data_IF_824785626795
#
_entry.id   IF_824785626795
#
_cell.length_a   1.000
_cell.length_b   1.000
_cell.length_c   1.000
_cell.angle_alpha   90.00
_cell.angle_beta   90.00
_cell.angle_gamma   90.00
#
_symmetry.space_group_name_H-M   'P 1'
#
loop_
_entity.id
_entity.type
_entity.pdbx_description
1 polymer ?
#
# COMPACT_ATOMS: atom_id res chain seq x y z
N UNK A 1 -15.81 9.03 4.47
CA UNK A 1 -15.39 8.82 3.09
C UNK A 1 -15.58 7.33 2.62
N UNK A 2 -16.45 7.59 1.29
CA UNK A 2 -15.63 6.64 0.33
C UNK A 2 -14.41 6.67 -0.60
N UNK A 3 -13.23 6.14 -0.49
CA UNK A 3 -12.72 6.21 -1.35
C UNK A 3 -12.66 5.14 -2.71
N UNK A 4 -13.75 5.88 -3.61
CA UNK A 4 -14.10 5.32 -5.04
C UNK A 4 -13.08 5.20 -6.00
N UNK A 5 -12.76 4.07 -6.77
CA UNK A 5 -12.05 3.89 -8.32
C UNK A 5 -12.76 3.07 -9.11
N UNK A 6 -13.64 4.25 -9.59
CA UNK A 6 -15.19 3.31 -9.96
C UNK A 6 -15.01 3.52 -11.58
N UNK A 7 -16.04 2.74 -12.34
CA UNK A 7 -16.24 2.60 -13.86
C UNK A 7 -15.77 4.19 -14.28
N UNK A 8 -16.52 5.07 -13.62
CA UNK A 8 -16.44 6.49 -14.73
C UNK A 8 -14.78 7.14 -14.89
N UNK A 9 -13.98 6.41 -13.89
CA UNK A 9 -12.61 6.78 -13.86
C UNK A 9 -11.99 6.04 -15.01
N UNK A 10 -12.27 5.10 -15.92
CA UNK A 10 -11.54 3.78 -16.76
C UNK A 10 -11.94 3.89 -18.41
N UNK A 11 -12.83 4.82 -18.06
CA UNK A 11 -13.75 5.10 -19.73
C UNK A 11 -13.19 6.34 -20.76
N UNK A 12 -14.22 6.76 -21.30
CA UNK A 12 -13.61 8.36 -22.09
C UNK A 12 -12.68 8.83 -22.54
N UNK A 13 -11.51 7.65 -22.83
CA UNK A 13 -9.98 8.40 -22.90
C UNK A 13 -9.18 8.58 -21.76
N UNK A 14 -10.12 8.22 -20.48
CA UNK A 14 -9.21 8.56 -19.32
C UNK A 14 -8.20 7.56 -18.81
N UNK A 15 -7.99 6.42 -19.73
CA UNK A 15 -7.13 4.90 -19.46
C UNK A 15 -7.53 4.71 -18.41
N UNK A 16 -7.25 3.05 -18.61
CA UNK A 16 -6.95 2.18 -17.21
C UNK A 16 -6.69 2.63 -16.27
N UNK A 17 -6.81 1.93 -15.18
CA UNK A 17 -5.66 2.33 -14.16
C UNK A 17 -3.86 2.18 -14.05
N UNK A 18 -3.64 0.87 -14.98
CA UNK A 18 -2.60 0.45 -15.03
C UNK A 18 -2.09 1.54 -16.50
N UNK A 19 -2.96 1.97 -17.46
CA UNK A 19 -2.43 2.60 -18.19
C UNK A 19 -2.22 4.14 -17.70
N UNK A 20 -2.98 4.51 -16.58
CA UNK A 20 -2.36 5.95 -16.07
C UNK A 20 -1.16 5.72 -15.30
N UNK A 21 -0.25 4.83 -14.91
CA UNK A 21 0.81 4.42 -14.25
C UNK A 21 2.30 4.99 -15.32
N UNK A 22 2.89 5.61 -14.83
CA UNK A 22 4.09 6.24 -15.70
C UNK A 22 4.90 4.68 -15.40
N UNK A 23 5.98 4.73 -16.19
CA UNK A 23 7.45 4.22 -16.59
C UNK A 23 7.10 3.23 -17.75
N UNK A 24 8.18 2.14 -17.42
CA UNK A 24 7.94 1.16 -17.94
C UNK A 24 6.82 0.01 -17.58
N UNK A 25 6.60 -1.29 -17.94
CA UNK A 25 6.02 -2.50 -18.33
C UNK A 25 5.99 -2.57 -16.50
N UNK A 26 7.24 -2.87 -15.59
CA UNK A 26 7.51 -3.10 -14.21
C UNK A 26 7.04 -2.44 -13.50
N UNK A 27 7.29 -1.05 -13.41
CA UNK A 27 7.13 0.40 -12.85
C UNK A 27 5.40 0.56 -12.91
N UNK A 28 4.64 0.21 -14.08
CA UNK A 28 3.45 0.20 -14.06
C UNK A 28 2.82 -0.67 -13.37
N UNK A 29 2.92 -2.04 -12.99
CA UNK A 29 2.41 -2.43 -12.58
C UNK A 29 2.56 -2.00 -10.72
N UNK A 30 4.08 -1.96 -10.38
CA UNK A 30 4.20 -1.62 -9.26
C UNK A 30 3.54 -0.40 -8.49
N UNK A 31 3.34 0.39 -9.61
CA UNK A 31 2.93 1.93 -9.41
C UNK A 31 1.08 1.75 -9.30
N UNK A 32 0.54 0.54 -9.57
CA UNK A 32 -0.86 0.22 -9.42
C UNK A 32 -0.72 -0.71 -8.17
N UNK A 33 -0.07 -1.51 -7.90
CA UNK A 33 0.38 -2.24 -5.95
C UNK A 33 0.35 -0.62 -5.25
N UNK A 34 1.17 -0.36 -5.20
CA UNK A 34 1.41 1.03 -4.26
C UNK A 34 0.29 1.93 -4.41
N UNK A 35 -0.57 2.18 -5.13
CA UNK A 35 -2.01 2.99 -5.20
C UNK A 35 -3.04 1.91 -4.49
N UNK A 36 -2.72 0.45 -4.57
CA UNK A 36 -4.30 0.27 -3.96
C UNK A 36 -3.47 0.12 -2.63
N UNK A 37 -2.43 -0.20 -2.30
CA UNK A 37 -1.55 -0.21 -0.91
C UNK A 37 -2.44 1.03 -0.38
N UNK A 38 -2.17 2.12 -0.70
CA UNK A 38 -2.55 3.49 -0.37
C UNK A 38 -4.19 3.29 -0.21
N UNK A 39 -4.52 3.20 -0.89
CA UNK A 39 -6.48 3.20 -0.89
C UNK A 39 -6.99 2.30 0.03
N UNK A 40 -6.08 1.17 0.41
CA UNK A 40 -6.79 0.32 1.44
C UNK A 40 -6.54 0.51 2.59
N UNK A 41 -4.92 1.65 2.97
CA UNK A 41 -4.90 1.90 4.15
C UNK A 41 -5.05 3.25 4.88
N UNK A 42 -5.08 4.13 3.76
CA UNK A 42 -6.08 5.30 4.22
C UNK A 42 -7.02 5.23 4.61
N UNK A 43 -7.44 6.58 5.55
CA UNK A 43 -8.89 6.16 6.24
C UNK A 43 -10.19 6.70 5.06
N UNK A 44 -11.14 5.66 5.52
CA UNK A 44 -12.60 5.65 4.56
C UNK A 44 -12.49 4.02 3.92
N UNK A 45 -13.83 3.92 3.12
CA UNK A 45 -14.36 2.42 2.86
C UNK A 45 -13.95 2.32 1.92
N UNK A 46 -13.47 0.96 0.78
CA UNK A 46 -12.66 1.34 -0.05
C UNK A 46 -14.09 0.91 -0.87
N UNK A 47 -14.04 1.20 -2.37
CA UNK A 47 -14.38 1.09 -3.45
C UNK A 47 -13.61 0.86 -5.24
N UNK A 48 -13.16 -0.38 -5.52
CA UNK A 48 -12.92 -0.75 -6.79
C UNK A 48 -13.71 -1.38 -7.64
N UNK A 49 -13.72 -0.71 -9.04
CA UNK A 49 -14.23 -1.61 -10.28
C UNK A 49 -13.81 -2.17 -10.76
N UNK A 50 -14.86 -3.40 -11.36
CA UNK A 50 -14.20 -4.72 -12.34
C UNK A 50 -13.15 -4.69 -12.91
N UNK A 51 -12.09 -5.27 -13.70
CA UNK A 51 -11.33 -5.22 -13.69
C UNK A 51 -10.16 -4.68 -14.07
N UNK A 52 -9.63 -3.74 -13.10
CA UNK A 52 -9.02 -3.08 -12.09
C UNK A 52 -7.91 -3.78 -11.46
N UNK A 53 -8.55 -5.05 -10.23
CA UNK A 53 -8.05 -6.32 -9.94
C UNK A 53 -7.23 -7.04 -10.52
N UNK A 54 -7.73 -7.07 -11.86
CA UNK A 54 -6.64 -8.15 -12.53
C UNK A 54 -5.53 -7.19 -14.22
N UNK A 55 -5.90 -5.66 -13.60
CA UNK A 55 -4.97 -4.60 -14.56
C UNK A 55 -5.31 -4.68 -15.89
N UNK A 56 -6.56 -4.19 -16.24
CA UNK A 56 -7.12 -4.72 -17.13
C UNK A 56 -6.24 -3.24 -17.98
N UNK A 57 -5.20 -3.54 -19.55
CA UNK A 57 -4.94 -2.35 -20.01
C UNK A 57 -5.96 -1.46 -20.30
N UNK A 58 -6.95 -1.91 -21.72
CA UNK A 58 -7.96 -1.63 -22.00
C UNK A 58 -8.75 -0.50 -21.28
N UNK A 59 -9.48 0.42 -22.00
CA UNK A 59 -10.44 1.09 -20.87
C UNK A 59 -11.45 -0.02 -21.08
N UNK A 60 -12.28 0.45 -19.99
CA UNK A 60 -13.92 -0.59 -19.88
C UNK A 60 -15.02 -0.09 -20.83
N UNK A 61 -15.94 -0.79 -21.54
CA UNK A 61 -16.35 -1.08 -22.48
C UNK A 61 -18.08 -1.79 -21.89
N UNK A 62 -18.95 -0.91 -22.17
CA UNK A 62 -20.13 -2.18 -21.84
C UNK A 62 -20.35 -3.27 -22.96
N UNK A 63 -19.84 -3.32 -23.85
CA UNK A 63 -20.06 -3.86 -25.30
C UNK A 63 -19.24 -4.71 -25.34
N UNK A 64 -18.21 -5.38 -24.86
CA UNK A 64 -17.73 -6.45 -24.07
C UNK A 64 -17.34 -6.84 -23.07
N UNK A 65 -16.90 -8.07 -22.64
CA UNK A 65 -16.12 -9.04 -21.43
C UNK A 65 -14.66 -8.17 -20.85
N UNK A 66 -14.92 -7.84 -20.33
CA UNK A 66 -13.64 -7.78 -19.64
C UNK A 66 -12.13 -9.04 -19.98
N UNK A 67 -11.26 -7.96 -19.97
CA UNK A 67 -10.20 -9.19 -20.80
C UNK A 67 -9.56 -10.06 -19.96
N UNK A 68 -10.27 -11.14 -19.78
CA UNK A 68 -10.02 -11.96 -19.03
C UNK A 68 -8.95 -13.30 -19.00
N UNK A 69 -8.88 -12.67 -20.28
CA UNK A 69 -7.19 -13.75 -20.58
C UNK A 69 -5.95 -13.31 -20.29
N UNK A 70 -6.34 -12.10 -20.18
CA UNK A 70 -4.88 -11.19 -19.37
C UNK A 70 -4.59 -12.33 -18.01
N UNK A 71 -5.59 -12.57 -17.22
CA UNK A 71 -4.98 -13.88 -15.99
C UNK A 71 -3.71 -15.09 -16.74
N UNK A 72 -3.92 -15.15 -17.78
CA UNK A 72 -3.00 -16.27 -18.37
C UNK A 72 -1.75 -15.74 -18.21
N UNK A 73 -1.68 -14.95 -18.32
CA UNK A 73 -0.06 -13.93 -17.61
C UNK A 73 0.04 -13.71 -16.60
N UNK A 74 1.47 -14.23 -15.85
CA UNK A 74 1.87 -14.56 -14.70
C UNK A 74 1.79 -12.83 -13.81
N UNK A 75 2.31 -12.01 -13.88
CA UNK A 75 2.19 -10.57 -13.85
C UNK A 75 0.19 -9.94 -13.34
N UNK A 76 -0.75 -10.15 -14.55
CA UNK A 76 -1.77 -10.06 -13.80
C UNK A 76 -2.20 -10.88 -12.63
N UNK A 77 -2.30 -12.45 -12.71
CA UNK A 77 -2.19 -12.76 -11.85
C UNK A 77 -1.74 -12.81 -10.27
N UNK A 78 -0.47 -12.21 -10.42
CA UNK A 78 0.13 -11.68 -9.41
C UNK A 78 -0.45 -10.18 -8.81
N UNK A 79 -1.36 -9.48 -9.68
CA UNK A 79 -1.74 -8.40 -9.64
C UNK A 79 -3.09 -8.90 -8.91
N UNK A 80 -3.96 -9.47 -9.25
CA UNK A 80 -5.02 -10.25 -8.63
C UNK A 80 -4.66 -10.67 -7.39
N UNK A 81 -3.49 -11.05 -6.88
CA UNK A 81 -3.18 -12.18 -5.70
C UNK A 81 -2.88 -10.95 -4.87
N UNK A 82 -1.59 -9.88 -4.93
CA UNK A 82 -1.93 -8.30 -4.03
C UNK A 82 -3.34 -8.09 -3.71
N UNK A 83 -3.84 -7.98 -4.42
CA UNK A 83 -5.72 -7.22 -4.66
C UNK A 83 -6.48 -8.27 -3.49
N UNK A 84 -6.02 -9.57 -3.93
CA UNK A 84 -7.06 -10.78 -2.98
C UNK A 84 -6.44 -10.26 -1.60
N UNK A 85 -5.34 -10.81 -1.19
CA UNK A 85 -4.64 -10.73 0.05
C UNK A 85 -4.55 -9.06 0.97
N UNK A 86 -4.97 -8.11 -0.06
CA UNK A 86 -5.23 -6.66 0.86
C UNK A 86 -6.27 -6.58 1.09
N UNK A 87 -7.93 -7.80 0.35
CA UNK A 87 -8.65 -7.86 0.68
C UNK A 87 -8.99 -8.13 2.64
N UNK A 88 -8.07 -9.55 2.20
CA UNK A 88 -7.81 -10.35 3.32
C UNK A 88 -7.50 -9.42 4.52
N UNK A 89 -6.10 -9.28 4.52
CA UNK A 89 -5.55 -8.12 5.22
C UNK A 89 -6.35 -7.10 6.00
N UNK A 90 -7.35 -6.07 5.14
CA UNK A 90 -7.94 -5.45 5.40
C UNK A 90 -9.19 -5.83 6.53
N UNK A 91 -9.61 -6.96 6.36
CA UNK A 91 -10.89 -7.53 6.81
C UNK A 91 -10.13 -8.30 8.36
N UNK A 92 -8.93 -8.73 8.29
CA UNK A 92 -8.25 -9.44 9.13
C UNK A 92 -7.49 -7.83 10.41
N UNK A 93 -7.64 -6.61 9.93
CA UNK A 93 -7.07 -5.43 10.96
C UNK A 93 -7.89 -4.79 11.15
N UNK A 94 -8.34 -4.76 12.43
CA UNK A 94 -9.31 -3.70 12.74
C UNK A 94 -9.04 -2.36 12.71
N UNK A 95 -7.41 -1.95 13.11
CA UNK A 95 -7.20 -1.00 12.73
C UNK A 95 -7.37 0.01 11.45
N UNK A 96 -7.35 -0.67 10.40
CA UNK A 96 -7.90 -0.15 8.94
C UNK A 96 -9.32 0.06 8.75
N UNK A 97 -10.15 0.16 9.88
CA UNK A 97 -11.57 0.52 9.78
C UNK A 97 -12.46 0.33 10.60
N UNK A 98 -12.12 0.09 12.51
CA UNK A 98 -12.94 0.66 13.17
C UNK A 98 -13.01 2.04 13.08
N UNK A 99 -12.17 2.94 13.21
CA UNK A 99 -11.85 4.02 13.59
C UNK A 99 -12.05 5.16 12.11
N UNK A 100 -12.30 4.44 11.49
CA UNK A 100 -12.39 5.45 9.92
C UNK A 100 -12.60 7.00 10.05
N UNK A 101 -13.90 6.88 10.79
CA UNK A 101 -14.44 8.35 11.21
C UNK A 101 -14.01 9.20 12.28
N UNK A 102 -13.02 8.82 12.93
CA UNK A 102 -12.49 9.87 13.72
C UNK A 102 -10.72 10.03 13.80
N UNK A 103 -10.62 10.97 14.31
CA UNK A 103 -9.03 11.67 14.12
C UNK A 103 -8.20 10.76 14.87
N UNK A 104 -8.68 10.05 16.04
CA UNK A 104 -7.65 9.12 16.83
C UNK A 104 -7.64 7.81 16.11
N UNK A 105 -7.90 7.39 14.92
CA UNK A 105 -7.80 6.71 14.11
C UNK A 105 -6.83 6.66 13.08
N UNK A 106 -6.22 7.68 12.89
CA UNK A 106 -5.30 8.18 11.99
C UNK A 106 -3.97 9.50 12.48
N UNK A 107 -3.02 9.02 12.40
CA UNK A 107 -1.85 10.07 12.36
C UNK A 107 -0.67 9.86 11.31
N UNK A 108 -0.37 11.38 11.17
CA UNK A 108 0.87 11.17 10.21
C UNK A 108 2.30 11.07 10.75
N UNK A 109 3.19 10.46 10.56
CA UNK A 109 4.59 10.48 10.83
C UNK A 109 5.26 11.34 10.39
N UNK A 110 5.25 10.93 8.72
CA UNK A 110 5.94 12.14 7.90
C UNK A 110 5.15 12.54 6.52
N UNK A 111 4.77 13.71 6.14
CA UNK A 111 3.85 14.25 4.99
C UNK A 111 4.26 14.56 4.20
N UNK A 112 5.29 15.45 4.76
CA UNK A 112 6.33 16.25 3.75
C UNK A 112 7.66 16.06 3.09
N UNK A 113 8.17 14.79 3.13
CA UNK A 113 9.50 14.04 2.47
C UNK A 113 9.32 14.00 1.09
N UNK A 114 9.32 15.18 0.51
CA UNK A 114 8.98 15.38 -0.84
C UNK A 114 9.92 15.15 -1.65
N UNK A 115 11.29 15.62 -1.17
CA UNK A 115 12.66 15.30 -2.26
C UNK A 115 12.85 13.98 -1.95
N UNK A 116 12.42 13.05 -1.32
CA UNK A 116 12.37 11.17 -0.95
C UNK A 116 11.00 10.70 -1.56
N UNK A 117 9.90 11.49 -1.71
CA UNK A 117 9.33 11.36 -2.11
C UNK A 117 8.44 9.89 -1.46
N UNK A 118 8.30 10.14 0.15
CA UNK A 118 7.77 9.25 1.17
C UNK A 118 6.89 10.07 1.76
N UNK A 119 5.46 8.94 2.05
CA UNK A 119 4.33 9.28 3.04
C UNK A 119 4.60 8.22 4.00
N UNK A 120 4.22 8.49 5.12
CA UNK A 120 4.43 7.60 6.38
C UNK A 120 3.21 7.72 7.29
N UNK A 121 2.58 7.03 8.03
CA UNK A 121 1.40 7.47 8.88
C UNK A 121 1.18 5.92 9.45
N UNK A 122 0.12 6.14 10.56
CA UNK A 122 -0.16 5.03 11.54
C UNK A 122 -1.86 5.07 12.14
N UNK A 123 -1.95 3.93 11.57
CA UNK A 123 -3.24 3.17 11.99
C UNK A 123 -3.90 2.46 13.02
N UNK A 124 -4.90 3.22 13.62
CA UNK A 124 -5.32 2.96 15.14
C UNK A 124 -6.56 2.32 14.95
N UNK A 125 -6.77 1.21 15.57
CA UNK A 125 -7.94 0.49 15.90
C UNK A 125 -8.69 0.78 17.19
N UNK A 126 -9.65 0.65 18.13
CA UNK A 126 -10.24 1.31 18.89
C UNK A 126 -9.18 1.04 20.22
N UNK A 127 -8.37 -0.62 20.10
CA UNK A 127 -7.67 -0.72 21.20
C UNK A 127 -6.25 -0.09 20.32
N UNK A 128 -5.42 1.05 21.52
CA UNK A 128 -4.68 1.76 20.81
C UNK A 128 -3.13 1.17 20.58
N UNK A 129 -2.75 -0.25 21.54
CA UNK A 129 -1.96 -1.19 21.16
C UNK A 129 -2.21 -1.98 19.89
N UNK A 130 -3.45 -2.09 18.97
CA UNK A 130 -3.70 -2.69 18.05
C UNK A 130 -3.65 -1.57 16.69
N UNK A 131 -2.00 -1.21 16.39
CA UNK A 131 -1.71 -0.18 15.84
C UNK A 131 -0.73 -1.04 14.02
N UNK A 132 -1.09 -0.54 13.12
CA UNK A 132 -0.19 -0.61 11.98
C UNK A 132 0.64 1.04 11.62
N UNK A 133 1.98 0.89 11.40
CA UNK A 133 2.71 1.69 10.68
C UNK A 133 2.83 1.26 9.13
N UNK A 134 2.29 2.45 8.61
CA UNK A 134 2.38 2.71 6.70
C UNK A 134 3.54 3.59 6.40
N UNK A 135 4.15 2.55 5.28
CA UNK A 135 5.32 3.57 4.92
C UNK A 135 5.22 3.12 3.34
N UNK A 136 5.26 4.26 2.43
CA UNK A 136 4.79 4.40 0.92
C UNK A 136 5.76 5.20 0.51
N UNK A 137 6.96 4.56 -0.62
CA UNK A 137 7.63 5.13 -1.77
C UNK A 137 6.83 5.41 -2.95
N UNK A 138 6.88 6.38 -2.95
CA UNK A 138 6.81 7.26 -4.48
C UNK A 138 7.14 7.16 -5.75
N UNK A 139 8.61 6.35 -5.60
CA UNK A 139 9.36 6.93 -6.33
C UNK A 139 10.09 5.45 -6.20
N UNK A 140 10.49 5.32 -7.76
CA UNK A 140 11.17 4.00 -8.25
C UNK A 140 12.78 3.58 -7.69
N UNK A 141 12.94 4.98 -6.75
CA UNK A 141 14.48 4.51 -5.86
C UNK A 141 14.60 3.57 -4.52
N UNK A 142 15.59 2.59 -4.05
CA UNK A 142 14.89 2.00 -3.14
C UNK A 142 15.34 3.60 -1.86
N UNK A 143 15.01 3.20 -0.60
CA UNK A 143 15.34 3.81 0.53
C UNK A 143 15.92 3.00 1.55
N UNK A 144 17.13 2.78 1.26
CA UNK A 144 18.19 2.11 2.51
C UNK A 144 18.10 2.99 3.84
N UNK A 145 18.08 2.34 5.21
CA UNK A 145 18.11 2.96 6.07
C UNK A 145 17.38 4.34 6.56
N UNK A 146 16.01 3.95 5.70
CA UNK A 146 15.32 5.13 6.15
C UNK A 146 14.53 5.16 7.62
N UNK A 147 14.48 6.12 8.56
CA UNK A 147 14.49 6.17 9.83
C UNK A 147 13.19 6.70 9.75
N UNK A 148 12.31 6.00 10.27
CA UNK A 148 10.59 6.08 10.71
C UNK A 148 10.64 6.00 12.23
N UNK A 149 9.52 7.22 12.66
CA UNK A 149 9.71 7.31 13.96
C UNK A 149 8.12 6.26 14.36
N UNK A 150 8.05 5.77 15.65
CA UNK A 150 6.97 5.24 16.14
C UNK A 150 6.83 4.78 17.71
N UNK A 151 5.46 4.64 17.97
CA UNK A 151 4.60 4.98 19.05
C UNK A 151 5.25 4.34 20.15
N UNK A 152 5.96 3.32 20.27
CA UNK A 152 6.17 2.26 21.16
C UNK A 152 7.45 1.35 20.57
N UNK A 153 8.16 0.74 21.57
CA UNK A 153 9.23 -0.39 21.52
C UNK A 153 8.85 -1.42 21.30
N UNK A 154 9.62 -2.80 20.46
CA UNK A 154 9.29 -3.61 20.40
C UNK A 154 9.85 -4.24 18.76
N UNK A 155 9.44 -5.60 17.92
CA UNK A 155 9.53 -5.87 16.92
C UNK A 155 8.79 -5.58 15.99
N UNK A 156 8.62 -5.17 14.54
CA UNK A 156 7.81 -5.25 13.71
C UNK A 156 7.98 -5.58 12.77
N UNK A 157 7.05 -6.41 12.57
CA UNK A 157 6.73 -7.68 11.60
C UNK A 157 6.66 -6.61 10.18
N UNK A 158 7.09 -6.98 9.11
CA UNK A 158 6.47 -6.40 7.75
C UNK A 158 5.66 -7.45 7.38
N UNK A 159 4.13 -7.15 7.62
CA UNK A 159 3.09 -7.47 7.88
C UNK A 159 2.45 -7.47 6.29
N UNK A 160 2.84 -6.85 5.69
CA UNK A 160 2.19 -6.80 3.68
C UNK A 160 3.76 -6.04 3.17
N UNK A 161 3.82 -6.38 1.73
CA UNK A 161 4.57 -5.65 1.22
C UNK A 161 4.71 -6.34 -0.06
N UNK A 162 4.06 -4.74 -0.94
CA UNK A 162 3.75 -4.42 -2.27
C UNK A 162 4.83 -4.70 -3.27
N UNK A 163 5.53 -5.44 -2.86
CA UNK A 163 7.13 -5.28 -4.05
C UNK A 163 7.66 -6.69 -3.72
N UNK A 164 7.05 -7.31 -2.49
CA UNK A 164 6.79 -8.94 -2.48
C UNK A 164 7.16 -9.70 -3.83
N UNK A 165 7.78 -10.89 -4.28
CA UNK A 165 7.90 -11.35 -5.05
C UNK A 165 6.51 -11.98 -5.81
N UNK A 166 6.04 -12.00 -4.61
CA UNK A 166 4.85 -12.98 -4.90
C UNK A 166 3.94 -11.96 -5.45
N UNK A 167 4.05 -10.62 -5.56
CA UNK A 167 3.17 -9.61 -6.26
C UNK A 167 3.97 -9.28 -7.56
N UNK A 168 4.94 -9.89 -8.16
CA UNK A 168 5.71 -9.58 -9.23
C UNK A 168 6.49 -8.36 -8.63
N UNK A 169 6.96 -7.85 -7.63
CA UNK A 169 7.81 -6.58 -7.20
C UNK A 169 9.55 -7.04 -7.21
N UNK A 170 10.55 -6.71 -6.92
CA UNK A 170 11.72 -7.08 -6.75
C UNK A 170 12.10 -7.41 -5.53
N UNK A 171 11.04 -7.93 -4.59
CA UNK A 171 11.34 -8.35 -3.38
C UNK A 171 12.56 -7.55 -2.27
N UNK A 172 12.63 -6.61 -2.70
CA UNK A 172 12.79 -5.47 -1.50
C UNK A 172 12.14 -5.19 -0.16
N UNK A 173 12.70 -5.50 0.62
CA UNK A 173 11.92 -5.31 2.20
C UNK A 173 12.75 -5.66 3.05
N UNK A 174 12.60 -5.99 4.02
CA UNK A 174 13.07 -5.96 5.68
C UNK A 174 13.40 -7.29 5.73
N UNK A 175 13.53 -8.41 5.01
CA UNK A 175 13.47 -10.00 5.77
C UNK A 175 12.63 -10.04 6.96
N UNK A 176 11.29 -9.98 7.10
CA UNK A 176 10.08 -10.24 8.10
C UNK A 176 10.29 -9.23 8.94
N UNK A 177 11.11 -8.26 9.01
CA UNK A 177 10.67 -7.23 10.20
C UNK A 177 11.57 -5.85 11.16
N UNK A 178 11.67 -5.48 11.64
CA UNK A 178 12.53 -4.34 12.33
C UNK A 178 12.22 -4.49 13.73
N UNK A 179 13.61 -4.41 14.61
CA UNK A 179 13.25 -4.08 16.11
C UNK A 179 13.46 -2.81 16.20
N UNK A 180 12.57 -1.71 16.78
CA UNK A 180 12.82 -0.72 17.29
C UNK A 180 13.85 -0.20 18.09
N UNK A 181 14.30 1.01 17.50
CA UNK A 181 15.64 1.61 18.50
C UNK A 181 15.31 2.77 19.74
N UNK A 182 15.88 2.89 20.58
CA UNK A 182 15.36 4.03 21.90
C UNK A 182 16.23 5.39 21.36
N UNK A 183 15.02 5.71 20.12
CA UNK A 183 15.80 6.90 18.91
C UNK A 183 14.88 7.61 18.84
N UNK A 184 14.36 9.17 19.56
CA UNK A 184 13.52 10.04 18.99
C UNK A 184 13.40 10.39 17.69
N UNK A 185 12.33 10.29 16.82
CA UNK A 185 11.79 10.60 15.72
C UNK A 185 10.35 10.81 15.21
N UNK A 186 10.54 11.82 14.46
CA UNK A 186 9.33 12.38 14.08
C UNK A 186 8.17 12.42 14.86
N UNK A 187 8.51 13.26 16.32
CA UNK A 187 7.56 13.41 17.51
C UNK A 187 7.22 12.01 18.09
N UNK A 188 7.75 11.27 17.53
CA UNK A 188 7.79 9.71 18.81
C UNK A 188 8.64 9.35 19.02
N UNK A 189 8.15 8.26 20.29
CA UNK A 189 9.46 8.27 21.30
C UNK A 189 10.58 7.02 21.28
N UNK A 190 10.01 6.33 19.66
CA UNK A 190 11.09 5.37 19.09
C UNK A 190 10.89 5.54 17.96
N UNK A 191 12.96 4.66 17.01
CA UNK A 191 12.34 5.02 15.37
C UNK A 191 12.74 3.30 15.24
N UNK A 192 12.16 3.01 13.71
CA UNK A 192 12.27 1.73 12.88
C UNK A 192 13.22 2.61 12.12
N UNK A 193 14.54 1.27 11.46
CA UNK A 193 15.48 1.51 10.15
C UNK A 193 15.30 1.27 9.01
N UNK A 194 14.07 1.11 8.12
CA UNK A 194 13.50 0.35 7.38
C UNK A 194 14.59 0.70 5.81
N UNK A 195 14.53 -0.89 5.40
CA UNK A 195 14.66 -0.74 3.71
C UNK A 195 13.10 -0.98 3.10
N UNK A 196 13.15 1.22 2.22
CA UNK A 196 11.51 0.85 1.67
C UNK A 196 11.81 0.59 0.15
N UNK A 197 10.99 -0.26 -0.35
CA UNK A 197 10.92 -0.97 -1.94
C UNK A 197 11.15 0.25 -3.04
N UNK A 198 10.89 0.08 -3.69
CA UNK A 198 10.94 0.96 -4.91
C UNK A 198 9.39 0.94 -5.34
N UNK A 199 8.43 2.22 -5.92
CA UNK A 199 7.24 2.14 -5.99
C UNK A 199 6.49 1.02 -4.90
N UNK A 200 6.67 1.34 -3.63
CA UNK A 200 5.82 0.21 -2.80
C UNK A 200 5.39 0.59 -1.36
N UNK A 201 4.45 -0.01 -1.06
CA UNK A 201 4.10 0.44 0.12
C UNK A 201 4.06 -0.82 1.29
N UNK A 202 4.37 -0.27 2.46
CA UNK A 202 5.44 -1.45 3.62
C UNK A 202 3.62 -0.92 4.63
N UNK A 203 3.22 -2.52 4.92
CA UNK A 203 2.37 -2.22 6.21
C UNK A 203 3.15 -3.00 7.50
N UNK A 204 3.50 -2.34 8.80
CA UNK A 204 4.07 -3.05 9.39
C UNK A 204 2.72 -3.19 10.73
N UNK A 205 3.41 -4.49 11.49
CA UNK A 205 2.84 -4.21 12.73
C UNK A 205 3.35 -4.66 13.72
N UNK A 206 3.32 -4.28 15.20
CA UNK A 206 4.23 -4.49 16.44
C UNK A 206 3.87 -5.70 16.44
N UNK A 207 4.96 -7.06 17.21
CA UNK A 207 4.12 -7.97 17.27
C UNK A 207 4.14 -7.76 19.31
N UNK A 208 3.29 -8.82 20.03
CA UNK A 208 3.21 -8.86 21.09
C UNK A 208 4.48 -9.03 21.78
#
# INVERSE_FOLDING_TARGET
>A
FVLPLSHDEVVHMKGSLIGKMPGDYWQKFAGLRLLFGYQYTQVGKILNFMGNEIAQFSEWSEARSLDWHLLDYEKHEQMQAWVRDLNHFYREQPALWQVDFEAEGFRWIEANDADQGVYSYIRYAEDRDDFLIIALNCTPVVRDQYRLGVPAAGFYREALNSDAEAYGGSNVGNFGGVDSQDVPSHGLPYSISLRLPPLGALILKRDD
#
